data_IF_016560627905
#
_entry.id   IF_016560627905
#
_cell.length_a   1.000
_cell.length_b   1.000
_cell.length_c   1.000
_cell.angle_alpha   90.00
_cell.angle_beta   90.00
_cell.angle_gamma   90.00
#
_symmetry.space_group_name_H-M   'P 1'
#
loop_
_entity.id
_entity.type
_entity.pdbx_description
1 polymer ?
#
# COMPACT_ATOMS: atom_id res chain seq x y z
N UNK A 1 -5.61 21.86 10.37
CA UNK A 1 -6.67 21.98 9.53
C UNK A 1 -5.83 21.41 7.82
N UNK A 2 -6.17 20.92 6.80
CA UNK A 2 -5.68 19.84 5.68
C UNK A 2 -4.72 18.43 6.00
N UNK A 3 -4.89 18.14 7.25
CA UNK A 3 -4.54 17.02 7.79
C UNK A 3 -5.42 15.95 6.74
N UNK A 4 -4.81 15.00 6.11
CA UNK A 4 -5.42 14.10 5.43
C UNK A 4 -6.82 13.49 6.23
N UNK A 5 -8.15 13.27 6.09
CA UNK A 5 -8.77 12.53 7.33
C UNK A 5 -8.61 10.94 6.61
N UNK A 6 -8.98 10.49 5.34
CA UNK A 6 -8.94 9.66 4.97
C UNK A 6 -8.75 9.25 3.73
N UNK A 7 -8.34 8.06 3.43
CA UNK A 7 -8.57 7.22 1.39
C UNK A 7 -9.08 6.39 1.74
N UNK A 8 -9.85 6.36 0.37
CA UNK A 8 -10.90 5.08 -0.22
C UNK A 8 -10.54 5.22 -1.50
N UNK A 9 -10.04 3.53 -1.88
CA UNK A 9 -9.82 3.14 -2.98
C UNK A 9 -10.82 2.05 -3.27
N UNK A 10 -11.16 1.85 -4.50
CA UNK A 10 -12.05 0.42 -5.27
C UNK A 10 -10.71 -0.60 -5.22
N UNK A 11 -11.05 -1.66 -4.84
CA UNK A 11 -10.24 -2.69 -5.10
C UNK A 11 -10.64 -3.71 -5.94
N UNK A 12 -10.12 -4.47 -6.83
CA UNK A 12 -10.92 -5.80 -7.52
C UNK A 12 -11.17 -7.07 -7.05
N UNK A 13 -10.47 -7.20 -5.79
CA UNK A 13 -10.62 -8.60 -5.53
C UNK A 13 -10.55 -8.18 -3.75
N UNK A 14 -11.40 -7.70 -2.61
CA UNK A 14 -11.68 -6.86 -1.79
C UNK A 14 -10.73 -8.51 -0.58
N UNK A 15 -10.93 -9.34 -0.41
CA UNK A 15 -10.66 -10.38 0.33
C UNK A 15 -8.58 -10.35 0.26
N UNK A 16 -8.20 -10.62 -1.26
CA UNK A 16 -7.07 -10.13 -1.91
C UNK A 16 -6.50 -9.02 -1.09
N UNK A 17 -7.17 -7.99 -1.61
CA UNK A 17 -6.89 -6.59 -1.51
C UNK A 17 -6.34 -6.27 0.60
N UNK A 18 -7.16 -6.67 0.76
CA UNK A 18 -7.87 -7.00 2.51
C UNK A 18 -6.53 -8.43 3.32
N UNK A 19 -6.31 -9.22 2.63
CA UNK A 19 -4.87 -9.49 3.28
C UNK A 19 -3.90 -9.42 3.16
N UNK A 20 -3.29 -8.46 1.99
CA UNK A 20 -1.83 -7.38 1.54
C UNK A 20 -2.30 -6.55 2.41
N UNK A 21 -3.24 -5.85 2.44
CA UNK A 21 -3.39 -4.51 3.25
C UNK A 21 -3.48 -4.70 4.90
N UNK A 22 -3.78 -5.75 5.50
CA UNK A 22 -3.99 -6.29 6.61
C UNK A 22 -2.60 -6.46 7.67
N UNK A 23 -1.87 -6.90 6.44
CA UNK A 23 -0.74 -7.46 6.87
C UNK A 23 0.01 -6.17 7.10
N UNK A 24 0.51 -5.37 5.89
CA UNK A 24 1.48 -4.20 5.37
C UNK A 24 1.00 -3.09 6.48
N UNK A 25 -0.43 -2.69 6.77
CA UNK A 25 -0.62 -1.71 8.00
C UNK A 25 -0.37 -1.99 9.22
N UNK A 26 -0.72 -3.23 9.43
CA UNK A 26 -0.49 -3.46 10.58
C UNK A 26 1.20 -3.88 11.09
N UNK A 27 1.76 -3.99 10.11
CA UNK A 27 2.74 -3.58 10.21
C UNK A 27 3.84 -1.71 10.63
N UNK A 28 3.06 -1.18 10.06
CA UNK A 28 3.17 0.50 10.51
C UNK A 28 2.61 0.77 11.40
N UNK A 29 1.33 -0.16 12.34
CA UNK A 29 0.55 0.12 13.76
C UNK A 29 -0.48 0.35 13.19
N UNK A 30 -0.93 0.32 12.03
CA UNK A 30 -2.55 0.98 11.86
C UNK A 30 -3.29 -0.57 12.64
N UNK A 31 -4.67 -0.17 12.79
CA UNK A 31 -5.14 -1.41 13.73
C UNK A 31 -6.66 -1.02 12.43
N UNK A 32 -7.29 -2.64 12.51
CA UNK A 32 -8.56 -2.43 11.90
C UNK A 32 -9.83 -1.40 12.42
N UNK A 33 -10.65 -0.70 11.59
CA UNK A 33 -11.84 0.66 12.18
C UNK A 33 -12.74 0.07 11.65
N UNK A 34 -13.41 -0.15 10.68
CA UNK A 34 -14.52 -0.85 10.49
C UNK A 34 -14.52 -2.04 9.38
N UNK A 35 -15.68 -3.08 9.26
CA UNK A 35 -15.61 -3.88 8.25
C UNK A 35 -17.09 -4.14 7.57
N UNK A 36 -17.48 -4.47 6.65
CA UNK A 36 -18.62 -4.74 6.07
C UNK A 36 -18.71 -5.59 5.00
N UNK A 37 -20.00 -5.91 4.49
CA UNK A 37 -19.47 -7.07 3.46
C UNK A 37 -18.60 -6.64 2.19
N UNK A 38 -18.89 -5.13 1.89
CA UNK A 38 -18.17 -4.92 0.58
C UNK A 38 -17.09 -3.79 0.97
N UNK A 39 -16.53 -3.95 1.82
CA UNK A 39 -15.21 -2.86 2.49
C UNK A 39 -14.66 -3.17 3.53
N UNK A 40 -13.59 -2.77 4.08
CA UNK A 40 -12.74 -2.87 5.18
C UNK A 40 -11.97 -1.63 5.30
N UNK A 41 -11.67 -1.19 6.07
CA UNK A 41 -10.97 -0.46 6.72
C UNK A 41 -10.00 -0.52 8.05
N UNK A 42 -8.64 0.81 8.00
CA UNK A 42 -7.84 0.41 8.70
C UNK A 42 -7.33 1.81 9.58
N UNK A 43 -6.95 2.53 10.55
CA UNK A 43 -6.60 3.37 11.48
C UNK A 43 -5.47 3.53 12.14
N UNK A 44 -4.80 4.86 11.69
CA UNK A 44 -3.49 5.42 12.42
C UNK A 44 -3.81 6.88 13.38
N UNK A 45 -3.34 6.79 13.62
CA UNK A 45 -3.90 8.33 14.40
C UNK A 45 -5.43 8.62 14.39
N UNK A 46 -6.06 9.66 13.74
CA UNK A 46 -6.89 10.48 13.06
C UNK A 46 -7.08 10.25 11.44
N UNK A 47 -6.25 10.04 10.35
CA UNK A 47 -6.40 9.16 9.45
C UNK A 47 -6.75 7.64 9.55
N UNK A 48 -7.55 7.35 8.22
CA UNK A 48 -7.68 5.82 8.04
C UNK A 48 -7.53 5.72 6.15
N UNK A 49 -7.47 4.29 6.16
CA UNK A 49 -7.46 3.72 4.82
C UNK A 49 -8.56 3.12 4.54
N UNK A 50 -9.39 3.79 3.36
CA UNK A 50 -10.56 2.67 3.56
C UNK A 50 -10.53 1.78 1.50
N UNK A 51 -10.79 0.28 2.27
CA UNK A 51 -10.91 -0.43 0.53
C UNK A 51 -12.36 -1.05 0.61
N UNK A 52 -12.99 -0.65 -0.84
CA UNK A 52 -14.26 -1.16 -0.94
C UNK A 52 -13.90 -1.98 -2.55
N UNK A 53 -14.94 -3.00 -2.36
CA UNK A 53 -15.17 -3.85 -3.68
C UNK A 53 -15.47 -3.28 -4.85
N UNK A 54 -14.57 -3.08 -5.94
CA UNK A 54 -15.62 -2.40 -7.14
C UNK A 54 -16.59 -2.87 -7.34
N UNK A 55 -17.88 -2.67 -8.38
CA UNK A 55 -18.88 -3.62 -8.98
C UNK A 55 -18.43 -3.83 -9.99
N UNK A 56 -18.81 -5.29 -10.31
CA UNK A 56 -18.61 -5.98 -11.73
C UNK A 56 -18.71 -5.43 -13.02
N UNK A 57 -19.21 -4.27 -12.67
CA UNK A 57 -19.93 -3.55 -13.83
C UNK A 57 -18.33 -2.43 -14.09
N UNK A 58 -17.60 -1.88 -13.44
CA UNK A 58 -16.42 -1.16 -13.33
C UNK A 58 -15.15 -2.01 -13.46
N UNK A 59 -14.99 -3.12 -13.47
CA UNK A 59 -13.89 -4.16 -13.68
C UNK A 59 -13.73 -4.54 -15.11
N UNK A 60 -14.19 -4.13 -16.07
CA UNK A 60 -13.81 -4.52 -17.00
C UNK A 60 -12.70 -3.41 -18.00
N UNK A 61 -12.12 -2.92 -17.16
CA UNK A 61 -10.94 -1.81 -17.63
C UNK A 61 -10.05 -2.39 -15.86
N UNK A 62 -8.87 -2.91 -15.99
CA UNK A 62 -7.98 -3.09 -15.68
C UNK A 62 -7.44 -1.52 -15.00
N UNK A 63 -6.60 -1.34 -13.33
CA UNK A 63 -6.33 -0.02 -13.08
C UNK A 63 -4.63 -0.21 -13.76
N UNK A 64 -4.60 0.77 -13.84
CA UNK A 64 -3.41 1.24 -14.53
C UNK A 64 -2.71 2.43 -13.92
N UNK A 65 -1.76 2.55 -13.00
CA UNK A 65 -0.76 3.55 -12.13
C UNK A 65 -0.40 4.89 -12.97
N UNK A 66 -0.85 4.89 -14.41
CA UNK A 66 0.29 5.45 -14.82
C UNK A 66 -0.93 6.50 -15.85
N UNK A 67 -2.37 5.91 -15.39
CA UNK A 67 -2.88 6.84 -15.83
C UNK A 67 -3.86 7.46 -14.97
N UNK A 68 -4.41 8.69 -15.39
CA UNK A 68 -5.36 9.76 -14.25
C UNK A 68 -5.86 9.46 -13.35
N UNK A 69 -5.32 9.31 -11.93
CA UNK A 69 -5.65 9.31 -11.02
C UNK A 69 -4.57 8.68 -9.62
N UNK A 70 -5.32 7.86 -8.61
CA UNK A 70 -3.62 7.50 -7.64
C UNK A 70 -2.64 7.12 -9.03
N UNK A 71 -1.85 6.56 -8.09
CA UNK A 71 -0.50 5.95 -8.85
C UNK A 71 0.21 5.10 -7.55
N UNK A 72 0.43 6.21 -6.30
CA UNK A 72 1.15 5.15 -5.44
C UNK A 72 0.82 6.08 -4.25
N UNK A 73 0.72 4.95 -3.01
CA UNK A 73 1.20 5.48 -1.75
C UNK A 73 2.03 5.23 -0.49
N UNK A 74 2.89 6.16 -0.15
CA UNK A 74 3.96 6.34 0.36
C UNK A 74 3.83 6.30 2.30
N UNK A 75 4.63 5.49 2.43
CA UNK A 75 4.45 5.70 4.19
C UNK A 75 6.30 6.06 5.01
N UNK A 76 6.21 6.24 5.59
CA UNK A 76 7.12 6.23 6.48
C UNK A 76 7.39 5.10 7.44
N UNK A 77 8.78 4.35 7.47
CA UNK A 77 9.40 3.89 8.25
C UNK A 77 9.70 4.54 8.90
N UNK A 78 10.18 3.76 10.54
CA UNK A 78 10.86 4.33 11.69
C UNK A 78 12.54 4.31 11.63
N UNK A 79 12.65 3.53 10.62
CA UNK A 79 14.67 3.27 10.42
C UNK A 79 14.60 2.77 9.25
N UNK A 80 15.72 2.75 8.63
CA UNK A 80 16.17 2.23 7.40
C UNK A 80 16.51 0.34 7.82
N UNK A 81 16.38 -0.13 8.88
CA UNK A 81 16.25 -1.46 9.26
C UNK A 81 15.21 -1.74 9.34
N UNK A 82 13.99 -1.07 9.51
CA UNK A 82 12.90 -1.36 8.84
C UNK A 82 12.29 -1.61 7.55
N UNK A 83 12.88 -0.69 7.01
CA UNK A 83 12.69 -1.21 5.76
C UNK A 83 13.32 -2.26 4.82
N UNK A 84 14.51 -2.96 5.32
CA UNK A 84 15.24 -3.85 4.97
C UNK A 84 14.41 -5.33 6.21
N UNK A 85 13.69 -4.90 6.84
CA UNK A 85 12.88 -6.39 7.38
C UNK A 85 11.32 -6.47 6.67
N UNK A 86 11.17 -4.98 6.19
CA UNK A 86 10.05 -5.09 5.49
C UNK A 86 9.91 -5.79 3.80
N UNK A 87 11.39 -5.48 3.41
CA UNK A 87 11.54 -6.11 2.46
C UNK A 87 11.82 -7.91 2.14
N UNK A 88 12.51 -8.26 3.03
CA UNK A 88 12.93 -9.63 3.48
C UNK A 88 11.15 -10.48 3.19
N UNK A 89 9.98 -9.71 3.39
CA UNK A 89 8.93 -10.11 4.36
C UNK A 89 7.85 -10.00 2.67
N UNK A 90 8.25 -8.81 1.98
CA UNK A 90 8.07 -9.11 1.02
C UNK A 90 8.30 -10.20 -0.11
N UNK A 91 9.29 -10.37 0.04
CA UNK A 91 10.13 -11.08 -1.09
C UNK A 91 9.61 -12.68 -0.36
N UNK A 92 9.23 -12.62 0.73
CA UNK A 92 9.36 -14.50 1.33
C UNK A 92 7.74 -14.72 1.29
N UNK A 93 6.90 -12.74 1.03
CA UNK A 93 6.03 -13.39 -0.03
C UNK A 93 5.08 -13.42 -1.04
N UNK A 94 6.17 -13.80 -1.94
CA UNK A 94 6.54 -13.73 -3.34
C UNK A 94 5.70 -12.39 -4.00
N UNK A 95 5.74 -11.29 -3.24
CA UNK A 95 5.07 -10.13 -4.02
C UNK A 95 6.20 -9.55 -4.78
N UNK A 96 5.42 -8.83 -5.54
CA UNK A 96 6.55 -8.05 -7.06
C UNK A 96 6.98 -6.61 -6.22
N UNK A 97 8.40 -6.78 -6.03
CA UNK A 97 9.21 -5.44 -5.88
C UNK A 97 10.01 -4.76 -6.58
N UNK A 98 9.74 -3.72 -6.90
CA UNK A 98 9.82 -2.48 -8.11
C UNK A 98 11.29 -2.02 -8.12
N UNK A 99 11.95 -1.73 -9.23
CA UNK A 99 12.85 -1.13 -9.38
C UNK A 99 14.54 -1.94 -8.62
N UNK A 100 14.23 -3.61 -8.59
CA UNK A 100 15.31 -4.31 -7.93
C UNK A 100 16.57 -4.23 -8.30
N UNK A 101 16.64 -4.02 -9.19
CA UNK A 101 18.56 -3.34 -10.01
C UNK A 101 18.89 -2.19 -8.78
N UNK A 102 18.05 -1.13 -8.56
CA UNK A 102 18.25 -0.12 -7.83
C UNK A 102 18.03 0.06 -6.14
N UNK A 103 17.20 -0.81 -5.89
CA UNK A 103 17.04 -0.96 -4.44
C UNK A 103 18.06 -1.26 -3.37
N UNK A 104 17.84 -0.71 -2.12
CA UNK A 104 16.82 0.36 -1.91
C UNK A 104 16.89 1.96 -2.38
N UNK A 105 18.07 2.33 -3.30
CA UNK A 105 17.77 3.74 -3.92
C UNK A 105 16.94 4.37 -4.93
N UNK A 106 16.25 3.30 -5.61
CA UNK A 106 15.67 3.55 -6.64
C UNK A 106 14.72 5.01 -7.10
N UNK A 107 14.82 5.52 -5.70
CA UNK A 107 14.26 7.52 -5.39
C UNK A 107 15.54 8.23 -5.82
N UNK A 108 16.95 7.95 -5.48
CA UNK A 108 17.81 8.74 -5.60
C UNK A 108 18.48 8.63 -4.56
N UNK A 109 19.43 8.66 -4.68
CA UNK A 109 21.41 8.81 -3.76
C UNK A 109 20.80 8.62 -2.58
N UNK A 110 20.66 9.70 -1.85
CA UNK A 110 19.88 9.88 -0.44
C UNK A 110 18.12 9.27 -0.37
N UNK A 111 17.84 8.42 -1.06
CA UNK A 111 16.63 8.09 -1.22
C UNK A 111 16.39 6.60 -0.56
N UNK A 112 16.27 6.19 0.84
CA UNK A 112 16.54 4.93 0.88
C UNK A 112 14.62 4.13 1.33
N UNK A 113 14.28 3.47 0.16
CA UNK A 113 13.54 2.81 -0.09
C UNK A 113 12.68 1.69 -0.54
N UNK A 114 11.89 0.93 -0.37
CA UNK A 114 11.13 -0.11 -0.84
C UNK A 114 10.21 0.50 -1.62
N UNK A 115 10.12 -0.40 -2.74
CA UNK A 115 8.93 -0.03 -3.85
C UNK A 115 8.34 -1.26 -3.90
N UNK A 116 7.10 -1.68 -4.09
CA UNK A 116 6.47 -2.78 -4.33
C UNK A 116 5.27 -2.77 -4.73
N UNK A 117 4.37 -3.85 -5.07
CA UNK A 117 3.14 -3.56 -5.89
C UNK A 117 2.16 -4.15 -4.98
N UNK A 118 0.10 -3.93 -4.61
CA UNK A 118 -0.60 -4.16 -3.90
C UNK A 118 -1.12 -5.41 -4.93
N UNK A 119 -2.17 -5.90 -4.55
CA UNK A 119 -2.54 -6.69 -5.66
C UNK A 119 -4.16 -6.23 -7.37
N UNK A 120 -3.62 -4.74 -7.34
CA UNK A 120 -4.51 -3.93 -8.02
C UNK A 120 -3.06 -3.30 -8.94
N UNK A 121 -1.96 -3.52 -8.48
CA UNK A 121 -0.70 -3.17 -9.01
C UNK A 121 -0.72 -1.18 -8.72
N UNK A 122 -1.58 -1.10 -7.84
CA UNK A 122 -1.18 0.39 -7.16
C UNK A 122 0.35 -0.16 -6.72
N UNK A 123 1.32 1.06 -6.85
CA UNK A 123 2.94 1.05 -5.88
C UNK A 123 2.33 1.22 -4.34
N UNK A 124 3.18 1.13 -3.46
CA UNK A 124 3.62 1.20 -2.35
C UNK A 124 5.07 1.01 -2.23
N UNK A 125 5.06 2.29 -1.03
CA UNK A 125 6.48 2.99 -0.75
C UNK A 125 6.65 3.27 0.16
N UNK A 126 7.64 2.58 0.58
CA UNK A 126 8.08 2.69 2.54
C UNK A 126 9.29 3.17 2.71
N UNK A 127 9.42 4.28 2.95
CA UNK A 127 10.50 5.39 2.98
C UNK A 127 11.25 5.49 4.46
N UNK A 128 12.60 5.31 4.69
CA UNK A 128 12.88 5.66 5.46
C UNK A 128 13.52 7.22 6.30
N UNK A 129 13.64 7.49 7.26
CA UNK A 129 14.11 8.77 7.64
C UNK A 129 14.80 9.53 7.32
#
# INVERSE_FOLDING_TARGET
MGLLHHIEIYVSDLERSAEFWGWFLSELGYTPYQQWKEGRSWKLGDTYLVFVQAKEKHLDVPYNRCRVGLNHLAFHAISREQVDELTVKVYSKGMNVLYKDKHPFAGGENYYALFFEDPDRIKVELVAP
#
